data_IF_759935680816
#
_entry.id   IF_759935680816
#
_cell.length_a   1.000
_cell.length_b   1.000
_cell.length_c   1.000
_cell.angle_alpha   90.00
_cell.angle_beta   90.00
_cell.angle_gamma   90.00
#
_symmetry.space_group_name_H-M   'P 1'
#
loop_
_entity.id
_entity.type
_entity.pdbx_description
1 polymer ?
#
# COMPACT_ATOMS: atom_id res chain seq x y z
N UNK A 1 -27.84 -3.55 20.24
CA UNK A 1 -27.12 -4.43 19.13
C UNK A 1 -25.77 -4.39 19.47
N UNK A 2 -25.26 -5.59 20.28
CA UNK A 2 -23.79 -5.22 20.44
C UNK A 2 -22.59 -5.06 20.02
N UNK A 3 -21.83 -4.27 20.72
CA UNK A 3 -20.36 -3.77 19.88
C UNK A 3 -19.32 -5.24 20.06
N UNK A 4 -19.63 -6.23 20.16
CA UNK A 4 -18.66 -7.28 20.87
C UNK A 4 -17.84 -7.91 19.85
N UNK A 5 -17.55 -6.84 18.77
CA UNK A 5 -17.03 -7.61 17.68
C UNK A 5 -15.00 -7.19 17.82
N UNK A 6 -14.49 -6.38 18.80
CA UNK A 6 -13.56 -5.87 18.82
C UNK A 6 -13.01 -6.21 20.36
N UNK A 7 -12.84 -7.32 20.48
CA UNK A 7 -12.14 -7.58 21.94
C UNK A 7 -10.49 -6.75 21.76
N UNK A 8 -10.07 -5.82 22.08
CA UNK A 8 -8.96 -5.38 21.85
C UNK A 8 -7.79 -6.73 22.67
N UNK A 9 -7.08 -6.91 22.02
CA UNK A 9 -5.98 -8.04 22.06
C UNK A 9 -5.21 -6.74 23.09
N UNK A 10 -4.92 -7.50 24.44
CA UNK A 10 -3.90 -6.39 24.98
C UNK A 10 -3.06 -5.65 23.99
N UNK A 11 -2.39 -4.27 24.50
CA UNK A 11 -1.83 -3.59 23.41
C UNK A 11 -0.55 -4.06 23.88
N UNK A 12 0.58 -4.46 22.77
CA UNK A 12 1.61 -5.14 23.56
C UNK A 12 2.39 -4.14 24.79
N UNK A 13 3.05 -4.43 25.30
CA UNK A 13 4.29 -3.27 25.97
C UNK A 13 5.26 -2.98 25.15
N UNK A 14 5.53 -2.81 24.03
CA UNK A 14 6.65 -2.59 22.91
C UNK A 14 5.70 -1.60 22.18
N UNK A 15 5.95 -0.56 22.03
CA UNK A 15 5.25 1.15 21.31
C UNK A 15 5.30 -0.13 19.72
N UNK A 16 4.17 0.22 19.39
CA UNK A 16 3.91 -0.07 18.03
C UNK A 16 5.10 0.71 16.85
N UNK A 17 5.75 0.27 16.35
CA UNK A 17 6.48 0.76 15.09
C UNK A 17 5.70 0.88 14.04
N UNK A 18 5.66 2.04 13.08
CA UNK A 18 5.10 2.31 12.03
C UNK A 18 6.51 2.66 10.99
N UNK A 19 6.46 2.26 9.70
CA UNK A 19 7.00 2.49 9.05
C UNK A 19 6.54 3.33 8.22
N UNK A 20 7.38 4.53 7.96
CA UNK A 20 6.75 5.72 7.08
C UNK A 20 7.38 5.68 5.31
N UNK A 21 6.48 6.07 4.74
CA UNK A 21 7.28 6.25 2.95
C UNK A 21 6.20 7.05 2.61
N UNK A 22 7.19 7.88 2.15
CA UNK A 22 6.75 9.44 1.65
C UNK A 22 5.51 9.39 0.67
N UNK A 23 5.86 8.79 -0.70
CA UNK A 23 4.90 8.47 -1.76
C UNK A 23 5.74 9.43 -2.42
N UNK A 24 5.39 9.67 -4.00
CA UNK A 24 5.71 10.62 -4.87
C UNK A 24 5.32 11.44 -5.31
N UNK A 25 5.67 12.23 -5.83
CA UNK A 25 5.30 13.54 -6.17
C UNK A 25 4.64 14.52 -5.31
N UNK A 26 2.75 14.63 -5.13
CA UNK A 26 2.55 15.70 -4.30
C UNK A 26 2.37 15.18 -2.62
N UNK A 27 2.74 13.89 -2.66
CA UNK A 27 2.24 12.93 -1.46
C UNK A 27 3.11 13.03 -0.26
N UNK A 28 4.38 13.76 -0.50
CA UNK A 28 5.34 13.84 0.76
C UNK A 28 4.52 15.32 1.58
N UNK A 29 3.68 16.14 0.52
CA UNK A 29 3.49 17.48 0.78
C UNK A 29 2.24 17.03 2.36
N UNK A 30 1.80 16.33 2.10
CA UNK A 30 0.36 15.28 2.71
C UNK A 30 1.00 15.06 3.79
N UNK A 31 1.91 13.85 3.69
CA UNK A 31 2.25 12.62 4.68
C UNK A 31 3.13 13.65 5.71
N UNK A 32 4.19 14.48 5.09
CA UNK A 32 5.17 15.12 6.41
C UNK A 32 3.90 15.76 7.48
N UNK A 33 2.99 16.50 7.25
CA UNK A 33 2.28 17.04 8.24
C UNK A 33 1.69 16.33 8.66
N UNK A 34 1.07 15.22 8.15
CA UNK A 34 0.45 13.79 8.80
C UNK A 34 0.92 13.19 9.85
N UNK A 35 2.05 13.57 9.71
CA UNK A 35 3.13 12.45 10.53
C UNK A 35 3.40 13.12 11.60
N UNK A 36 3.79 14.56 11.62
CA UNK A 36 3.58 15.89 12.80
C UNK A 36 2.70 15.43 13.24
N UNK A 37 1.44 15.80 13.06
CA UNK A 37 -0.15 15.74 13.71
C UNK A 37 0.01 13.87 14.17
N UNK A 38 0.28 12.94 13.57
CA UNK A 38 0.16 11.77 14.38
C UNK A 38 1.32 11.58 15.27
N UNK A 39 2.31 12.29 15.34
CA UNK A 39 3.46 12.10 16.63
C UNK A 39 3.08 12.86 17.58
N UNK A 40 2.13 13.96 17.66
CA UNK A 40 1.57 14.80 18.63
C UNK A 40 0.06 14.09 19.27
N UNK A 41 -0.69 12.94 18.43
CA UNK A 41 -2.02 12.59 18.70
C UNK A 41 -1.44 11.32 19.36
N UNK A 42 -0.89 10.82 18.88
CA UNK A 42 -0.43 8.99 19.48
C UNK A 42 1.25 9.12 19.68
N UNK A 43 1.75 9.61 21.06
CA UNK A 43 2.79 9.91 21.15
C UNK A 43 3.52 7.94 21.97
N UNK A 44 2.77 7.19 21.48
CA UNK A 44 2.71 5.62 21.97
C UNK A 44 3.56 5.42 20.81
N UNK A 45 3.22 5.82 19.39
CA UNK A 45 3.77 5.10 18.24
C UNK A 45 5.38 5.63 17.62
N UNK A 46 5.89 4.54 17.44
CA UNK A 46 7.36 5.13 16.91
C UNK A 46 6.81 5.28 15.17
N UNK A 47 7.37 6.06 15.15
CA UNK A 47 7.82 6.37 13.71
C UNK A 47 8.75 6.36 13.10
N UNK A 48 8.78 5.50 12.01
CA UNK A 48 10.17 4.98 11.40
C UNK A 48 9.84 5.61 9.67
N UNK A 49 11.38 6.87 9.55
CA UNK A 49 10.64 6.79 8.09
C UNK A 49 11.73 6.22 7.27
N UNK A 50 11.24 6.01 6.05
CA UNK A 50 12.05 4.78 5.28
C UNK A 50 11.85 5.48 3.66
N UNK A 51 13.38 5.43 2.94
CA UNK A 51 13.07 5.82 1.44
C UNK A 51 12.75 5.56 0.35
N UNK A 52 12.29 5.61 -0.76
CA UNK A 52 11.81 4.81 -1.70
C UNK A 52 11.68 6.31 -2.83
N UNK A 53 11.18 5.67 -4.12
CA UNK A 53 11.32 6.10 -5.29
C UNK A 53 12.61 7.21 -6.08
N UNK A 54 12.43 8.35 -6.38
CA UNK A 54 13.63 9.28 -6.86
C UNK A 54 14.58 9.22 -5.53
N UNK A 55 13.83 9.76 -4.17
CA UNK A 55 15.02 9.94 -3.07
C UNK A 55 16.05 8.93 -3.10
N UNK A 56 15.88 7.44 -2.95
CA UNK A 56 16.09 6.67 -3.03
C UNK A 56 17.22 6.33 -4.28
N UNK A 57 16.28 6.42 -5.49
CA UNK A 57 17.36 5.88 -6.57
C UNK A 57 18.39 7.29 -6.55
N UNK A 58 18.72 8.44 -6.41
CA UNK A 58 19.33 9.37 -6.35
C UNK A 58 20.48 8.53 -4.78
N UNK A 59 20.31 8.55 -4.15
CA UNK A 59 20.94 7.94 -2.81
C UNK A 59 21.99 6.93 -2.98
N UNK A 60 20.93 5.50 -3.25
CA UNK A 60 21.34 4.38 -3.80
C UNK A 60 21.33 3.60 -5.06
N UNK A 61 21.16 4.26 -5.72
CA UNK A 61 20.74 3.71 -7.69
C UNK A 61 19.58 2.88 -7.70
N UNK A 62 18.77 2.61 -6.31
CA UNK A 62 17.22 2.16 -6.30
C UNK A 62 16.01 2.69 -5.80
N UNK A 63 15.05 2.45 -7.02
CA UNK A 63 13.84 2.89 -6.00
C UNK A 63 13.18 2.16 -4.44
N UNK A 64 13.82 1.07 -4.36
CA UNK A 64 13.47 0.35 -3.21
C UNK A 64 14.47 -0.36 -2.70
N UNK A 65 15.36 0.06 -1.77
CA UNK A 65 16.48 -0.63 -1.11
C UNK A 65 16.01 -1.45 -0.24
N UNK A 66 16.86 -2.29 -0.25
CA UNK A 66 16.96 -3.28 1.04
C UNK A 66 16.58 -2.72 2.35
N UNK A 67 17.30 -1.43 2.83
CA UNK A 67 17.05 -0.80 3.73
C UNK A 67 15.44 -0.37 3.97
N UNK A 68 14.61 -0.04 3.14
CA UNK A 68 13.60 -0.06 3.15
C UNK A 68 12.64 -0.99 3.18
N UNK A 69 13.14 -2.06 2.41
CA UNK A 69 12.26 -2.82 3.15
C UNK A 69 12.57 -4.13 4.11
N UNK A 70 13.68 -3.86 4.31
CA UNK A 70 14.04 -4.38 6.37
C UNK A 70 12.97 -3.32 7.20
N UNK A 71 13.04 -2.21 7.31
CA UNK A 71 12.29 -1.47 7.38
C UNK A 71 10.55 -1.54 7.42
N UNK A 72 10.15 -2.22 6.63
CA UNK A 72 8.75 -2.35 6.58
C UNK A 72 8.40 -3.64 7.64
N UNK A 73 9.63 -4.93 6.93
CA UNK A 73 9.35 -5.80 7.79
C UNK A 73 9.55 -6.38 9.03
N UNK A 74 10.39 -5.00 9.60
CA UNK A 74 10.27 -4.49 11.06
C UNK A 74 9.63 -4.07 11.29
N UNK A 75 8.52 -3.66 11.06
CA UNK A 75 7.53 -2.15 11.51
C UNK A 75 6.14 -3.21 11.98
N UNK A 76 5.35 -2.80 12.70
CA UNK A 76 3.32 -3.42 12.76
C UNK A 76 2.88 -3.34 11.90
N UNK A 77 3.18 -1.91 11.13
CA UNK A 77 2.28 -0.99 10.18
C UNK A 77 3.49 -0.24 9.00
N UNK A 78 3.03 -0.19 8.01
CA UNK A 78 3.81 0.93 6.89
C UNK A 78 2.31 1.80 6.61
N UNK A 79 2.62 3.10 6.86
CA UNK A 79 1.88 4.31 6.38
C UNK A 79 2.84 4.84 5.04
N UNK A 80 1.55 4.87 3.84
CA UNK A 80 2.42 5.23 2.55
C UNK A 80 1.67 6.42 1.86
N UNK A 81 2.43 7.12 1.32
CA UNK A 81 1.44 8.38 0.71
C UNK A 81 1.39 7.85 -0.98
N UNK A 82 0.78 8.43 -2.03
CA UNK A 82 0.57 8.01 -2.88
C UNK A 82 2.23 7.46 -3.70
N UNK A 83 2.00 6.03 -3.90
CA UNK A 83 2.63 5.58 -4.57
C UNK A 83 2.53 4.67 -6.24
N UNK A 84 3.28 4.78 -7.02
CA UNK A 84 3.00 4.15 -8.27
C UNK A 84 4.03 4.70 -9.66
N UNK A 85 4.88 6.31 -9.71
CA UNK A 85 5.76 6.65 -10.24
C UNK A 85 7.27 5.42 -9.81
N UNK A 86 7.89 6.01 -9.48
CA UNK A 86 9.67 6.00 -8.85
C UNK A 86 9.34 4.69 -8.11
N UNK A 87 8.29 4.79 -7.03
CA UNK A 87 7.84 4.32 -6.14
C UNK A 87 7.22 2.77 -6.28
N UNK A 88 6.83 2.93 -7.30
CA UNK A 88 5.88 1.91 -7.59
C UNK A 88 6.04 0.45 -7.06
N UNK A 89 7.33 0.25 -7.01
CA UNK A 89 8.02 -1.21 -6.24
C UNK A 89 8.20 -1.32 -5.06
N UNK A 90 7.44 -0.20 -4.39
CA UNK A 90 6.90 -0.50 -2.95
C UNK A 90 5.89 -1.07 -2.71
N UNK A 91 5.04 -0.37 -3.43
CA UNK A 91 3.12 -0.55 -3.48
C UNK A 91 3.24 -2.03 -4.03
N UNK A 92 3.99 -2.80 -4.75
CA UNK A 92 3.73 -4.16 -5.20
C UNK A 92 4.33 -4.86 -4.16
N UNK A 93 5.58 -4.60 -3.29
CA UNK A 93 5.86 -5.53 -2.24
C UNK A 93 4.71 -5.36 -1.45
N UNK A 94 4.46 -4.18 -0.87
CA UNK A 94 3.38 -4.21 -0.21
C UNK A 94 2.26 -4.96 0.10
N UNK A 95 1.50 -4.89 -1.18
CA UNK A 95 0.39 -5.75 -1.84
C UNK A 95 0.70 -6.92 -2.10
N UNK A 96 1.84 -7.71 -2.72
CA UNK A 96 2.15 -9.18 -2.79
C UNK A 96 3.22 -9.64 -1.80
N UNK A 97 4.38 -8.90 -1.01
CA UNK A 97 5.29 -9.39 -0.58
C UNK A 97 4.61 -9.59 1.02
N UNK A 98 3.70 -8.60 1.45
CA UNK A 98 3.22 -8.32 2.78
C UNK A 98 1.61 -8.96 2.60
N UNK A 99 1.61 -9.84 1.38
CA UNK A 99 0.11 -10.59 1.27
C UNK A 99 -1.29 -9.75 1.52
N UNK A 100 -1.45 -8.42 1.62
CA UNK A 100 -2.22 -7.36 1.93
C UNK A 100 -3.71 -7.83 1.13
N UNK A 101 -3.95 -9.06 1.34
CA UNK A 101 -5.20 -9.61 0.48
C UNK A 101 -6.42 -8.53 0.78
N UNK A 102 -7.07 -7.80 1.41
CA UNK A 102 -8.05 -6.71 1.63
C UNK A 102 -7.78 -5.37 1.25
N UNK A 103 -8.27 -4.60 0.67
CA UNK A 103 -8.41 -3.19 0.51
C UNK A 103 -9.05 -2.62 0.83
N UNK A 104 -9.57 -2.14 1.96
CA UNK A 104 -11.09 -1.73 2.63
C UNK A 104 -10.67 -0.51 2.48
N UNK A 105 -12.31 0.22 1.94
CA UNK A 105 -12.00 1.58 1.21
C UNK A 105 -13.75 2.40 2.41
N UNK A 106 -13.36 2.58 2.86
CA UNK A 106 -14.86 3.54 3.93
C UNK A 106 -14.92 4.53 3.09
N UNK A 107 -16.35 5.07 2.34
CA UNK A 107 -16.92 6.11 2.31
C UNK A 107 -17.63 6.80 3.09
N UNK A 108 -17.69 8.02 2.78
CA UNK A 108 -18.28 8.19 4.04
C UNK A 108 -18.15 9.88 3.52
N UNK A 109 -19.95 10.60 3.40
CA UNK A 109 -20.15 12.33 3.03
C UNK A 109 -19.95 12.73 4.32
N UNK A 110 -19.25 13.92 4.48
CA UNK A 110 -19.40 15.03 5.64
C UNK A 110 -19.95 16.41 5.55
N UNK A 111 -20.55 16.82 6.45
CA UNK A 111 -21.18 17.88 6.61
C UNK A 111 -19.95 19.28 5.96
N UNK A 112 -20.78 19.74 5.28
CA UNK A 112 -19.69 21.17 4.50
C UNK A 112 -18.76 20.99 3.57
N UNK A 113 -19.64 19.35 2.69
CA UNK A 113 -18.45 19.01 1.55
C UNK A 113 -19.49 19.32 0.94
N UNK A 114 -19.33 19.57 -0.40
CA UNK A 114 -19.84 19.78 -1.91
C UNK A 114 -19.64 18.68 -2.62
N UNK A 115 -21.41 18.05 -2.90
CA UNK A 115 -21.32 16.97 -3.74
C UNK A 115 -22.85 17.30 -4.94
N UNK A 116 -21.79 17.12 -6.34
CA UNK A 116 -23.51 16.91 -6.85
C UNK A 116 -24.56 15.46 -6.86
N UNK A 117 -24.71 15.06 -6.04
CA UNK A 117 -25.79 14.25 -5.61
C UNK A 117 -26.81 14.46 -5.16
N UNK A 118 -28.17 13.80 -5.28
CA UNK A 118 -29.24 14.92 -4.71
C UNK A 118 -29.28 14.27 -3.14
N UNK A 119 -29.29 13.47 -2.51
CA UNK A 119 -29.10 12.98 -1.10
C UNK A 119 -27.55 12.42 -0.73
N UNK A 120 -25.91 13.06 -0.56
CA UNK A 120 -25.16 13.16 -0.41
C UNK A 120 -24.95 12.52 0.97
N UNK A 121 -25.61 12.83 2.01
CA UNK A 121 -25.90 11.99 3.13
C UNK A 121 -26.29 11.18 3.54
N UNK A 122 -26.65 10.47 2.44
CA UNK A 122 -26.67 8.69 2.15
C UNK A 122 -26.02 8.31 2.14
N UNK A 123 -24.80 8.86 1.70
CA UNK A 123 -22.87 7.76 1.57
C UNK A 123 -22.33 7.09 3.10
N UNK A 124 -22.80 6.07 3.06
CA UNK A 124 -21.93 5.92 4.24
C UNK A 124 -21.99 3.99 3.98
N UNK A 125 -20.90 3.36 3.40
CA UNK A 125 -20.93 2.21 3.28
C UNK A 125 -19.03 2.22 3.09
N UNK A 126 -19.39 0.34 3.24
CA UNK A 126 -17.50 0.48 3.36
C UNK A 126 -16.90 -0.42 1.99
N UNK A 127 -16.16 -0.63 0.93
CA UNK A 127 -16.09 -1.42 0.07
C UNK A 127 -15.17 -2.45 0.49
N UNK A 128 -15.23 -3.68 0.76
CA UNK A 128 -14.20 -4.92 0.67
C UNK A 128 -13.77 -5.08 -0.43
N UNK A 129 -12.51 -4.55 -1.09
CA UNK A 129 -11.80 -5.57 -2.49
C UNK A 129 -11.34 -6.36 -2.16
N UNK A 130 -10.96 -7.47 -3.10
CA UNK A 130 -9.94 -8.25 -3.12
C UNK A 130 -8.35 -7.38 -4.05
N UNK A 131 -7.71 -7.42 -3.16
CA UNK A 131 -6.16 -6.86 -3.51
C UNK A 131 -5.08 -7.45 -4.01
N UNK A 132 -5.10 -9.07 -4.28
CA UNK A 132 -4.03 -9.77 -4.94
C UNK A 132 -4.28 -10.53 -5.68
N UNK A 133 -5.90 -10.44 -7.00
CA UNK A 133 -6.18 -11.64 -7.86
C UNK A 133 -7.12 -10.42 -8.60
N UNK A 134 -7.78 -11.25 -9.45
CA UNK A 134 -8.39 -10.73 -10.75
C UNK A 134 -7.07 -10.30 -11.75
N UNK A 135 -7.62 -9.37 -12.58
CA UNK A 135 -6.27 -8.64 -13.59
C UNK A 135 -5.41 -7.81 -13.34
N UNK A 136 -5.22 -7.56 -11.49
CA UNK A 136 -3.88 -6.93 -11.19
C UNK A 136 -2.74 -7.36 -11.25
N UNK A 137 -2.75 -9.02 -11.08
CA UNK A 137 -1.28 -9.46 -11.29
C UNK A 137 -0.60 -9.26 -12.77
N UNK A 138 0.14 -8.96 -13.55
CA UNK A 138 0.51 -8.33 -15.11
C UNK A 138 0.57 -9.73 -15.98
N UNK A 139 -0.37 -10.65 -16.10
CA UNK A 139 -0.58 -11.68 -16.58
C UNK A 139 -0.98 -11.46 -18.31
N UNK A 140 -0.02 -10.89 -19.04
CA UNK A 140 -0.77 -10.31 -20.50
C UNK A 140 0.66 -10.73 -21.48
N UNK A 141 0.24 -11.24 -22.82
CA UNK A 141 1.23 -11.64 -23.39
C UNK A 141 1.00 -12.65 -24.86
N UNK A 142 2.18 -13.47 -25.16
CA UNK A 142 1.82 -14.39 -26.29
C UNK A 142 0.65 -15.54 -25.70
N UNK A 143 -0.51 -16.07 -26.40
CA UNK A 143 -0.90 -16.81 -25.87
C UNK A 143 -0.22 -18.14 -25.53
N UNK A 144 0.05 -18.61 -26.83
CA UNK A 144 1.14 -19.92 -26.54
C UNK A 144 2.08 -19.87 -25.66
N UNK A 145 2.89 -18.73 -25.11
CA UNK A 145 3.79 -18.59 -23.67
C UNK A 145 2.83 -18.80 -22.30
N UNK A 146 1.38 -18.12 -22.73
CA UNK A 146 0.25 -17.73 -21.23
C UNK A 146 0.18 -19.53 -20.93
N UNK A 147 -0.25 -19.96 -22.11
CA UNK A 147 -0.41 -21.33 -22.11
C UNK A 147 0.37 -22.28 -21.53
N UNK A 148 1.26 -22.28 -21.58
CA UNK A 148 2.49 -23.07 -21.24
C UNK A 148 3.15 -22.72 -19.73
N UNK A 149 2.40 -21.60 -18.92
CA UNK A 149 2.67 -21.92 -17.64
C UNK A 149 2.12 -22.27 -16.83
N UNK A 150 2.65 -22.86 -15.48
CA UNK A 150 1.80 -24.01 -14.64
C UNK A 150 1.14 -23.13 -14.04
N UNK A 151 0.07 -23.62 -13.67
CA UNK A 151 -0.81 -22.69 -12.62
C UNK A 151 -0.21 -23.09 -11.23
N UNK A 152 -0.40 -21.74 -10.74
CA UNK A 152 0.14 -21.17 -9.71
C UNK A 152 -0.45 -20.93 -8.17
N UNK A 153 -0.29 -21.24 -6.85
CA UNK A 153 -0.96 -20.59 -6.16
C UNK A 153 -0.46 -19.25 -5.78
N UNK A 154 0.64 -18.82 -6.34
CA UNK A 154 1.80 -17.72 -5.89
C UNK A 154 1.35 -16.75 -7.18
N UNK A 155 0.19 -15.79 -6.75
CA UNK A 155 -0.13 -15.02 -8.22
C UNK A 155 0.57 -14.50 -9.23
N UNK A 156 1.98 -13.79 -7.59
CA UNK A 156 3.17 -13.21 -8.74
C UNK A 156 3.79 -14.29 -9.04
N UNK A 157 4.40 -14.10 -10.66
CA UNK A 157 5.71 -14.44 -11.11
C UNK A 157 6.12 -13.59 -12.05
N UNK A 158 7.23 -12.99 -11.83
CA UNK A 158 8.51 -12.01 -12.92
C UNK A 158 7.94 -12.61 -14.05
N UNK A 159 7.50 -11.67 -14.79
CA UNK A 159 7.82 -11.36 -16.20
C UNK A 159 8.88 -12.32 -17.20
N UNK A 160 8.64 -12.85 -17.93
CA UNK A 160 9.64 -13.90 -18.74
C UNK A 160 10.98 -12.80 -18.74
N UNK A 161 12.37 -12.93 -18.32
CA UNK A 161 13.37 -11.96 -18.84
C UNK A 161 13.74 -12.22 -20.28
N UNK A 162 14.05 -11.37 -20.72
CA UNK A 162 14.40 -11.07 -22.12
C UNK A 162 13.57 -10.92 -23.18
N UNK A 163 12.21 -10.41 -23.12
CA UNK A 163 11.60 -9.94 -24.04
C UNK A 163 11.35 -7.90 -24.18
N UNK A 164 11.47 -7.37 -24.42
CA UNK A 164 11.01 -5.98 -24.33
C UNK A 164 9.56 -6.02 -24.99
N UNK A 165 8.42 -5.51 -24.30
CA UNK A 165 7.46 -5.34 -24.73
C UNK A 165 6.31 -6.95 -24.84
N UNK A 166 6.76 -7.65 -24.45
CA UNK A 166 5.72 -8.77 -24.56
C UNK A 166 5.10 -8.66 -23.53
N UNK A 167 5.06 -7.97 -22.27
CA UNK A 167 4.33 -8.02 -21.32
C UNK A 167 3.98 -6.59 -20.81
N UNK A 168 3.39 -6.26 -20.88
CA UNK A 168 2.78 -4.85 -19.90
C UNK A 168 2.81 -4.76 -18.94
N UNK A 169 3.41 -4.07 -18.24
CA UNK A 169 3.82 -3.79 -16.94
C UNK A 169 3.15 -2.65 -15.78
#
# INVERSE_FOLDING_TARGET
MSLAYFQHPELSAKPSTVCVIAGDDAAPEVMRPTVEVLRLLASSIRFVEATSGREAIERYGQAFPDETREAIDSADCTLFGASGGPSRSVLWYLRWGKQTSVNIRPARWYPGYRSPMLHPECIDYIIVRDNLEGMYPPREGDITELTALSSSDLWWQAPPVGKEGAYAV
#
